data_IF_056140142243
#
_entry.id   IF_056140142243
#
_cell.length_a   1.000
_cell.length_b   1.000
_cell.length_c   1.000
_cell.angle_alpha   90.00
_cell.angle_beta   90.00
_cell.angle_gamma   90.00
#
_symmetry.space_group_name_H-M   'P 1'
#
loop_
_entity.id
_entity.type
_entity.pdbx_description
1 polymer ?
#
# COMPACT_ATOMS: atom_id res chain seq x y z
N UNK A 1 -26.57 61.88 -4.81
CA UNK A 1 -25.24 60.92 -5.37
C UNK A 1 -25.32 60.11 -4.55
N UNK A 2 -25.14 59.07 -5.04
CA UNK A 2 -25.21 57.61 -3.91
C UNK A 2 -23.92 57.13 -4.59
N UNK A 3 -23.24 56.63 -4.01
CA UNK A 3 -21.76 55.88 -4.38
C UNK A 3 -22.01 54.62 -4.30
N UNK A 4 -22.01 53.70 -5.67
CA UNK A 4 -22.17 52.51 -5.82
C UNK A 4 -20.31 51.84 -4.67
N UNK A 5 -20.54 50.87 -4.00
CA UNK A 5 -19.32 50.58 -3.82
C UNK A 5 -19.19 49.01 -4.56
N UNK A 6 -18.49 49.03 -5.25
CA UNK A 6 -17.67 47.76 -5.92
C UNK A 6 -17.06 46.96 -4.54
N UNK A 7 -17.91 45.80 -4.86
CA UNK A 7 -17.46 44.55 -4.20
C UNK A 7 -16.75 43.89 -5.00
N UNK A 8 -15.56 43.62 -5.15
CA UNK A 8 -14.58 43.07 -5.97
C UNK A 8 -14.76 41.64 -5.37
N UNK A 9 -15.15 40.50 -5.82
CA UNK A 9 -15.30 38.77 -5.44
C UNK A 9 -13.89 38.70 -5.67
N UNK A 10 -13.48 38.58 -3.76
CA UNK A 10 -12.50 37.88 -3.68
C UNK A 10 -12.21 36.32 -4.50
N UNK A 11 -11.33 36.01 -5.27
CA UNK A 11 -10.89 35.18 -6.28
C UNK A 11 -9.88 34.01 -5.15
N UNK A 12 -10.10 33.36 -4.45
CA UNK A 12 -9.55 32.17 -3.54
C UNK A 12 -9.60 31.28 -4.84
N UNK A 13 -9.09 31.44 -5.72
CA UNK A 13 -8.47 29.95 -6.24
C UNK A 13 -6.96 29.48 -5.61
N UNK A 14 -7.86 28.81 -4.65
CA UNK A 14 -6.89 28.17 -3.89
C UNK A 14 -6.47 26.78 -5.13
N UNK A 15 -5.89 26.94 -6.38
CA UNK A 15 -5.96 25.39 -6.42
C UNK A 15 -4.87 24.28 -6.07
N UNK A 16 -5.03 23.50 -5.11
CA UNK A 16 -4.31 22.80 -4.44
C UNK A 16 -3.44 21.94 -5.22
N UNK A 17 -2.34 22.34 -5.59
CA UNK A 17 -1.48 21.31 -6.65
C UNK A 17 -1.95 19.88 -6.29
N UNK A 18 -1.87 19.50 -7.43
CA UNK A 18 -2.68 17.77 -7.42
C UNK A 18 -1.07 17.08 -6.21
N UNK A 19 -1.09 16.34 -5.32
CA UNK A 19 0.33 15.79 -4.91
C UNK A 19 0.97 14.36 -5.59
N UNK A 20 1.98 14.27 -5.32
CA UNK A 20 2.95 13.82 -6.47
C UNK A 20 3.28 12.18 -5.32
N UNK A 21 3.07 11.29 -6.01
CA UNK A 21 3.51 9.86 -5.54
C UNK A 21 4.67 9.32 -6.84
N UNK A 22 5.49 8.64 -6.31
CA UNK A 22 6.54 8.21 -7.12
C UNK A 22 6.32 6.38 -7.32
N UNK A 23 6.12 5.67 -8.17
CA UNK A 23 6.04 4.34 -8.22
C UNK A 23 7.08 4.13 -8.83
N UNK A 24 7.81 2.87 -7.87
CA UNK A 24 8.79 2.69 -8.19
C UNK A 24 8.86 1.01 -8.20
N UNK A 25 9.30 0.20 -9.36
CA UNK A 25 9.05 -0.90 -9.63
C UNK A 25 8.70 -1.48 -11.25
N UNK A 26 8.48 -2.92 -11.04
CA UNK A 26 8.55 -3.52 -12.50
C UNK A 26 6.95 -2.83 -13.02
N UNK A 27 7.10 -3.13 -14.61
CA UNK A 27 6.16 -3.08 -15.44
C UNK A 27 5.53 -4.21 -15.65
N UNK A 28 4.35 -4.77 -14.96
CA UNK A 28 3.62 -5.87 -15.52
C UNK A 28 2.40 -5.67 -17.10
N UNK A 29 3.52 -6.13 -18.32
CA UNK A 29 2.69 -5.78 -19.48
C UNK A 29 1.50 -6.33 -19.62
N UNK A 30 0.84 -6.71 -18.63
CA UNK A 30 -1.18 -6.94 -18.61
C UNK A 30 -1.61 -6.10 -17.67
N UNK A 31 -1.07 -5.62 -16.78
CA UNK A 31 -1.25 -4.32 -16.11
C UNK A 31 -2.20 -4.10 -14.81
N UNK A 32 -1.99 -5.74 -14.68
CA UNK A 32 -2.45 -6.84 -13.55
C UNK A 32 -2.10 -6.03 -12.40
N UNK A 33 -0.62 -5.56 -11.88
CA UNK A 33 0.02 -6.00 -11.38
C UNK A 33 1.36 -4.50 -11.38
N UNK A 34 2.18 -4.14 -10.30
CA UNK A 34 3.36 -3.49 -10.90
C UNK A 34 2.88 -2.23 -10.49
N UNK A 35 4.13 -1.19 -11.44
CA UNK A 35 3.22 0.09 -11.54
C UNK A 35 2.35 0.74 -12.43
N UNK A 36 2.37 -0.04 -13.39
CA UNK A 36 0.65 0.06 -13.83
C UNK A 36 -0.78 -0.07 -12.93
N UNK A 37 -0.74 -0.61 -12.28
CA UNK A 37 -1.52 -0.91 -11.21
C UNK A 37 -1.58 0.27 -9.82
N UNK A 38 -0.15 0.51 -9.50
CA UNK A 38 0.32 1.80 -8.37
C UNK A 38 -0.27 3.11 -9.28
N UNK A 39 -0.06 2.93 -10.44
CA UNK A 39 -0.55 4.65 -11.54
C UNK A 39 -1.77 4.53 -11.26
N UNK A 40 -2.67 3.62 -11.61
CA UNK A 40 -4.56 3.70 -11.89
C UNK A 40 -4.96 3.69 -10.29
N UNK A 41 -4.12 2.89 -9.17
CA UNK A 41 -4.96 3.42 -7.94
C UNK A 41 -4.81 4.44 -7.66
N UNK A 42 -3.63 5.64 -8.08
CA UNK A 42 -3.18 6.64 -7.42
C UNK A 42 -4.06 7.84 -8.22
N UNK A 43 -4.19 7.18 -9.38
CA UNK A 43 -5.42 8.06 -9.93
C UNK A 43 -6.15 7.81 -9.44
N UNK A 44 -7.40 7.03 -9.38
CA UNK A 44 -8.24 6.74 -8.66
C UNK A 44 -8.70 7.29 -7.37
N UNK A 45 -7.49 7.84 -6.89
CA UNK A 45 -7.50 8.84 -5.53
C UNK A 45 -6.80 10.16 -5.89
N UNK A 46 -7.57 10.66 -6.86
CA UNK A 46 -6.47 12.09 -7.21
C UNK A 46 -5.12 12.23 -7.07
N UNK A 47 -4.19 11.41 -7.52
CA UNK A 47 -3.01 11.86 -6.86
C UNK A 47 -2.09 12.02 -8.24
N UNK A 48 -1.37 12.37 -8.69
CA UNK A 48 -0.28 12.33 -9.42
C UNK A 48 0.73 11.57 -9.73
N UNK A 49 1.06 10.21 -10.20
CA UNK A 49 1.40 9.28 -10.41
C UNK A 49 3.42 9.77 -11.00
N UNK A 50 3.57 9.80 -10.91
CA UNK A 50 5.26 9.46 -11.69
C UNK A 50 5.49 7.77 -11.89
N UNK A 51 6.13 7.26 -12.59
CA UNK A 51 6.63 5.33 -12.59
C UNK A 51 8.16 5.79 -13.03
N UNK A 52 8.83 5.27 -12.12
CA UNK A 52 10.52 4.95 -12.20
C UNK A 52 10.52 3.45 -12.57
N UNK A 53 11.07 2.95 -13.42
CA UNK A 53 10.87 1.65 -14.09
C UNK A 53 12.06 0.65 -13.91
N UNK A 54 11.96 -0.09 -12.92
CA UNK A 54 12.92 -1.48 -12.49
C UNK A 54 13.49 -2.56 -13.49
N UNK A 55 12.56 -2.96 -13.84
CA UNK A 55 12.12 -3.77 -15.22
C UNK A 55 11.15 -4.12 -15.63
N UNK A 56 10.81 -4.57 -16.91
CA UNK A 56 10.13 -5.10 -17.81
C UNK A 56 9.87 -6.75 -17.73
N UNK A 57 8.47 -7.04 -17.43
CA UNK A 57 8.45 -8.43 -16.79
C UNK A 57 7.22 -8.58 -18.43
N UNK A 58 7.30 -9.93 -19.14
CA UNK A 58 6.67 -10.49 -20.19
C UNK A 58 6.34 -11.30 -19.49
N UNK A 59 4.94 -10.94 -19.14
CA UNK A 59 3.82 -11.61 -18.10
C UNK A 59 1.89 -11.81 -18.98
N UNK A 60 1.41 -12.75 -18.02
CA UNK A 60 0.10 -12.46 -18.86
C UNK A 60 -0.47 -12.80 -17.10
N UNK A 61 -1.53 -12.77 -17.05
CA UNK A 61 -2.31 -13.58 -15.82
C UNK A 61 -2.09 -14.59 -15.29
N UNK A 62 -1.75 -15.21 -15.99
CA UNK A 62 -1.52 -16.96 -15.68
C UNK A 62 0.11 -17.42 -15.83
N UNK A 63 0.56 -16.74 -16.39
CA UNK A 63 2.00 -16.86 -16.87
C UNK A 63 3.29 -16.01 -16.98
N UNK A 64 4.88 -15.99 -16.33
CA UNK A 64 5.59 -15.17 -16.42
C UNK A 64 6.32 -16.00 -17.71
N UNK A 65 6.97 -15.55 -18.22
CA UNK A 65 7.93 -15.62 -19.28
C UNK A 65 9.43 -15.56 -19.05
N UNK A 66 9.34 -14.28 -18.84
CA UNK A 66 10.63 -13.45 -18.83
C UNK A 66 10.84 -11.94 -18.17
N UNK A 67 11.92 -11.57 -17.85
CA UNK A 67 12.13 -9.97 -17.27
C UNK A 67 13.22 -9.64 -17.34
N UNK A 68 13.14 -8.35 -17.95
CA UNK A 68 14.08 -7.60 -18.54
C UNK A 68 15.01 -6.25 -17.42
N UNK A 69 15.66 -6.39 -16.79
CA UNK A 69 16.06 -6.09 -15.57
C UNK A 69 16.50 -4.41 -16.06
N UNK A 70 16.21 -3.20 -15.97
CA UNK A 70 16.43 -1.38 -16.05
C UNK A 70 18.06 -1.34 -15.40
N UNK A 71 19.08 -0.80 -15.88
CA UNK A 71 20.65 -0.86 -15.77
C UNK A 71 20.19 0.36 -14.85
N UNK A 72 21.11 0.35 -13.48
CA UNK A 72 20.80 1.65 -12.26
C UNK A 72 21.05 2.72 -13.18
N UNK A 73 21.99 3.07 -13.83
CA UNK A 73 22.46 4.11 -14.69
C UNK A 73 20.85 4.37 -15.45
N UNK A 74 20.38 3.45 -16.33
CA UNK A 74 18.78 4.47 -16.54
C UNK A 74 17.56 4.60 -15.42
N UNK A 75 17.90 3.99 -14.42
CA UNK A 75 16.86 4.16 -13.28
C UNK A 75 17.53 5.56 -12.29
N UNK A 76 18.97 5.77 -12.33
CA UNK A 76 18.66 7.28 -12.05
C UNK A 76 18.59 8.47 -12.81
N UNK A 77 18.80 7.67 -14.22
CA UNK A 77 18.72 9.80 -15.22
C UNK A 77 17.12 9.56 -14.72
N UNK A 78 16.19 8.29 -15.06
CA UNK A 78 14.80 8.19 -14.80
C UNK A 78 14.60 9.05 -13.32
N UNK A 79 14.87 9.39 -11.94
CA UNK A 79 14.94 9.72 -10.96
C UNK A 79 15.38 11.72 -11.23
N UNK A 80 16.87 11.84 -11.96
CA UNK A 80 17.11 12.92 -11.53
C UNK A 80 16.13 13.96 -12.48
N UNK A 81 16.03 13.44 -13.69
CA UNK A 81 14.55 13.96 -14.44
C UNK A 81 13.47 14.27 -13.64
N UNK A 82 12.87 13.42 -13.21
CA UNK A 82 11.54 13.45 -12.01
C UNK A 82 11.89 14.41 -11.00
N UNK A 83 13.06 14.40 -10.69
CA UNK A 83 13.16 15.21 -9.16
C UNK A 83 13.15 16.64 -9.42
N UNK A 84 13.75 16.39 -10.49
CA UNK A 84 13.85 18.71 -10.71
C UNK A 84 12.73 19.33 -10.93
N UNK A 85 11.76 18.50 -11.58
CA UNK A 85 10.58 18.87 -12.33
C UNK A 85 9.42 18.46 -11.65
N UNK A 86 9.10 17.27 -10.79
CA UNK A 86 7.97 17.09 -10.15
C UNK A 86 8.57 16.08 -9.23
N UNK A 87 9.13 16.34 -7.71
CA UNK A 87 9.53 16.05 -6.76
C UNK A 87 8.27 15.23 -6.00
N UNK A 88 8.89 14.36 -5.50
CA UNK A 88 7.59 13.45 -4.57
C UNK A 88 7.13 14.07 -3.41
N UNK A 89 6.21 13.74 -2.66
CA UNK A 89 5.88 13.45 -1.02
C UNK A 89 5.57 12.45 -0.80
N UNK A 90 5.73 11.43 -1.72
CA UNK A 90 5.82 10.08 -0.88
C UNK A 90 6.52 9.01 -2.41
N UNK A 91 6.89 8.02 -1.85
CA UNK A 91 7.56 7.48 -3.20
C UNK A 91 7.19 5.76 -2.76
N UNK A 92 6.47 5.14 -3.52
CA UNK A 92 6.07 3.70 -3.27
C UNK A 92 7.17 2.45 -3.83
N UNK A 93 7.94 1.93 -3.47
CA UNK A 93 8.97 1.17 -3.82
C UNK A 93 8.36 -0.45 -4.50
N UNK A 94 8.12 -0.73 -5.25
CA UNK A 94 7.64 -2.23 -5.48
C UNK A 94 8.68 -3.07 -5.64
N UNK A 95 8.87 -4.31 -6.69
CA UNK A 95 9.86 -4.97 -7.39
C UNK A 95 11.39 -4.46 -7.46
N UNK A 96 12.00 -4.27 -6.98
CA UNK A 96 13.50 -4.09 -7.15
C UNK A 96 14.61 -5.39 -7.76
N UNK A 97 14.64 -4.72 -8.71
CA UNK A 97 15.78 -6.22 -9.57
C UNK A 97 16.49 -6.92 -8.81
N UNK A 98 17.71 -6.14 -8.47
CA UNK A 98 19.10 -6.65 -8.08
C UNK A 98 19.55 -5.22 -7.21
N UNK A 99 20.57 -5.71 -6.39
CA UNK A 99 21.16 -4.67 -5.56
C UNK A 99 21.56 -3.39 -6.03
N UNK A 100 22.06 -3.34 -6.84
CA UNK A 100 22.94 -1.80 -7.53
C UNK A 100 21.88 -1.33 -7.54
N UNK A 101 20.40 -1.55 -8.34
CA UNK A 101 19.32 -0.69 -8.19
C UNK A 101 18.53 -0.41 -6.41
N UNK A 102 18.61 -1.40 -6.16
CA UNK A 102 18.41 -0.78 -4.54
C UNK A 102 19.15 -0.16 -3.42
N UNK A 103 20.74 -0.27 -3.58
CA UNK A 103 21.67 0.80 -3.19
C UNK A 103 21.18 2.14 -3.83
N UNK A 104 21.11 2.12 -5.22
CA UNK A 104 20.93 3.59 -5.83
C UNK A 104 19.82 4.14 -5.19
N UNK A 105 19.01 3.68 -5.22
CA UNK A 105 17.65 4.06 -4.42
C UNK A 105 17.22 4.63 -3.06
N UNK A 106 18.34 3.61 -1.88
CA UNK A 106 18.68 3.72 -0.54
C UNK A 106 19.94 5.28 -0.87
N UNK A 107 20.55 5.66 -1.71
CA UNK A 107 21.30 6.78 -1.77
C UNK A 107 20.83 7.54 -2.24
N UNK A 108 19.59 7.27 -3.15
CA UNK A 108 18.96 8.66 -3.72
C UNK A 108 17.80 8.89 -2.57
N UNK A 109 17.30 8.40 -2.05
CA UNK A 109 16.15 8.98 -0.59
C UNK A 109 17.01 9.63 0.47
N UNK A 110 18.16 8.87 0.76
CA UNK A 110 19.06 9.22 1.97
C UNK A 110 19.24 10.57 1.39
N UNK A 111 19.77 11.25 0.23
CA UNK A 111 20.16 12.61 0.06
C UNK A 111 18.99 13.50 -0.15
N UNK A 112 17.49 13.47 -0.47
CA UNK A 112 16.61 13.73 -0.40
C UNK A 112 16.41 14.47 0.72
N UNK A 113 16.62 15.67 1.72
CA UNK A 113 16.32 16.12 2.80
C UNK A 113 15.39 17.08 2.82
N UNK A 114 14.51 17.48 2.19
CA UNK A 114 13.82 18.82 2.41
C UNK A 114 12.79 19.10 1.79
N UNK A 115 11.89 19.35 1.79
CA UNK A 115 10.90 17.84 2.52
C UNK A 115 11.22 16.44 2.15
N UNK A 116 11.60 15.47 3.01
CA UNK A 116 11.99 14.02 2.61
C UNK A 116 10.66 13.40 2.48
N UNK A 117 10.44 12.74 0.78
CA UNK A 117 9.30 12.29 0.95
C UNK A 117 8.94 11.18 2.09
N UNK A 118 7.79 10.44 1.98
CA UNK A 118 7.63 8.93 2.82
C UNK A 118 7.58 7.94 1.68
N UNK A 119 7.82 6.98 2.31
CA UNK A 119 8.69 6.36 1.72
C UNK A 119 8.34 4.27 2.04
N UNK A 120 7.07 4.06 0.91
CA UNK A 120 6.18 2.86 1.77
C UNK A 120 7.37 1.31 0.71
N UNK A 121 7.85 0.97 1.30
CA UNK A 121 8.37 -0.53 0.66
C UNK A 121 7.00 -1.65 0.58
N UNK A 122 6.90 -2.47 -0.45
CA UNK A 122 6.35 -3.10 -0.73
C UNK A 122 7.01 -4.44 -1.23
N UNK A 123 7.70 -5.35 -0.67
CA UNK A 123 9.00 -6.61 -0.92
C UNK A 123 8.45 -7.78 -1.97
N UNK A 124 7.97 -7.17 -3.15
CA UNK A 124 7.79 -8.12 -3.93
C UNK A 124 8.12 -8.96 -4.59
N UNK A 125 8.58 -10.15 -4.28
CA UNK A 125 9.48 -11.20 -4.56
C UNK A 125 9.50 -11.87 -5.42
N UNK A 126 8.56 -11.82 -5.96
CA UNK A 126 7.58 -13.25 -6.66
C UNK A 126 6.55 -12.63 -7.30
N UNK A 127 6.08 -12.99 -9.09
CA UNK A 127 4.61 -12.80 -9.21
C UNK A 127 4.10 -13.57 -9.11
N UNK A 128 2.61 -13.52 -8.48
CA UNK A 128 1.20 -14.72 -8.22
C UNK A 128 1.54 -16.22 -9.24
N UNK A 129 1.89 -16.08 -10.80
CA UNK A 129 2.44 -17.18 -11.46
C UNK A 129 3.82 -17.60 -11.27
N UNK A 130 4.28 -17.45 -9.32
CA UNK A 130 5.96 -17.80 -9.13
C UNK A 130 7.18 -17.52 -10.13
N UNK A 131 7.06 -16.44 -10.88
CA UNK A 131 8.13 -16.05 -11.52
C UNK A 131 9.22 -15.39 -10.01
N UNK A 132 10.36 -15.30 -10.51
CA UNK A 132 11.10 -14.15 -9.37
C UNK A 132 11.18 -13.16 -9.64
N UNK A 133 10.91 -12.00 -9.35
CA UNK A 133 11.03 -10.95 -9.21
C UNK A 133 12.40 -9.59 -8.96
N UNK A 134 12.72 -9.81 -7.38
CA UNK A 134 13.83 -9.60 -6.85
C UNK A 134 14.74 -10.47 -6.69
N UNK A 135 16.13 -10.05 -6.96
CA UNK A 135 17.26 -10.70 -6.19
C UNK A 135 18.18 -9.51 -5.18
N UNK A 136 17.90 -9.72 -4.03
CA UNK A 136 18.38 -9.16 -3.15
C UNK A 136 19.63 -9.90 -2.30
N UNK A 137 20.54 -9.02 -2.13
CA UNK A 137 21.06 -9.86 -0.76
C UNK A 137 20.64 -9.11 0.79
N UNK A 138 21.11 -10.42 1.76
CA UNK A 138 20.81 -9.48 2.99
C UNK A 138 21.13 -8.03 3.49
N UNK A 139 22.18 -8.05 2.99
CA UNK A 139 22.78 -6.57 3.50
C UNK A 139 22.13 -5.21 2.78
N UNK A 140 21.66 -5.52 1.34
CA UNK A 140 20.93 -4.67 0.93
C UNK A 140 19.51 -4.46 1.24
N UNK A 141 19.02 -5.42 1.37
CA UNK A 141 17.54 -5.77 2.68
C UNK A 141 17.57 -4.94 3.27
N UNK A 142 18.63 -5.23 4.41
CA UNK A 142 18.80 -4.45 5.68
C UNK A 142 19.29 -2.60 5.63
N UNK A 143 20.04 -2.45 4.15
CA UNK A 143 19.87 -1.00 3.74
C UNK A 143 18.94 -0.35 3.43
N UNK A 144 17.68 -1.41 2.92
CA UNK A 144 16.76 -0.55 2.55
C UNK A 144 15.38 -0.79 3.75
N UNK A 145 15.68 -1.40 4.57
CA UNK A 145 14.71 -1.68 5.72
C UNK A 145 14.80 -0.39 6.55
N UNK A 146 16.57 0.01 6.73
CA UNK A 146 16.74 1.32 7.55
C UNK A 146 16.54 2.76 6.49
N UNK A 147 16.14 2.30 5.14
CA UNK A 147 15.89 3.79 4.32
C UNK A 147 14.68 4.19 4.37
N UNK A 148 13.86 3.08 4.40
CA UNK A 148 12.22 2.97 4.25
C UNK A 148 11.21 3.70 5.33
N UNK A 149 10.02 4.14 5.58
CA UNK A 149 9.15 4.25 6.42
C UNK A 149 8.54 3.24 6.77
N UNK A 150 8.03 2.39 5.85
CA UNK A 150 7.33 1.61 6.49
C UNK A 150 7.34 0.52 5.56
N UNK A 151 7.55 -1.01 5.74
CA UNK A 151 7.72 -2.17 5.00
C UNK A 151 6.32 -2.56 4.87
N UNK A 152 5.73 -3.47 4.15
CA UNK A 152 4.47 -3.96 3.72
C UNK A 152 4.28 -5.70 2.83
N UNK A 153 5.18 -6.28 4.07
CA UNK A 153 5.24 -7.69 3.57
C UNK A 153 3.72 -8.69 3.62
N UNK A 154 3.69 -9.49 2.83
CA UNK A 154 2.53 -10.59 2.83
C UNK A 154 3.60 -11.94 4.03
N UNK A 155 3.08 -12.98 3.98
CA UNK A 155 3.55 -13.87 4.90
C UNK A 155 4.71 -14.27 4.47
N UNK A 156 4.71 -14.76 3.47
CA UNK A 156 5.71 -15.43 2.56
C UNK A 156 7.06 -14.45 2.46
N UNK A 157 6.74 -13.02 2.23
CA UNK A 157 7.67 -12.27 1.97
C UNK A 157 8.31 -11.65 3.03
N UNK A 158 7.25 -11.85 4.07
CA UNK A 158 8.46 -11.51 5.86
C UNK A 158 9.21 -13.08 6.34
N UNK A 159 8.64 -14.18 5.73
CA UNK A 159 9.51 -15.05 5.95
C UNK A 159 10.64 -15.47 4.98
N UNK A 160 10.69 -14.78 3.93
CA UNK A 160 11.69 -14.51 2.95
C UNK A 160 12.52 -13.87 3.96
N UNK A 161 12.37 -12.08 4.21
CA UNK A 161 12.94 -11.24 4.74
C UNK A 161 14.16 -12.02 5.92
N UNK A 162 13.20 -12.47 6.46
CA UNK A 162 13.68 -12.51 8.14
C UNK A 162 14.25 -14.02 8.13
N UNK A 163 14.46 -14.73 7.35
CA UNK A 163 14.72 -16.29 7.02
C UNK A 163 14.51 -16.89 8.49
N UNK A 164 12.79 -16.75 8.50
CA UNK A 164 11.92 -17.51 9.10
C UNK A 164 10.71 -18.31 9.20
N UNK A 165 10.50 -19.14 9.60
CA UNK A 165 9.24 -19.68 9.07
C UNK A 165 8.28 -18.49 9.87
N UNK A 166 7.19 -18.38 9.18
CA UNK A 166 5.73 -18.09 9.49
C UNK A 166 4.41 -18.86 9.22
N UNK A 167 4.20 -19.56 10.57
CA UNK A 167 3.27 -20.38 10.41
C UNK A 167 1.90 -20.19 11.32
N UNK A 168 1.91 -19.55 12.36
CA UNK A 168 1.32 -19.05 13.54
C UNK A 168 1.43 -17.68 13.87
N UNK A 169 0.71 -17.55 14.69
CA UNK A 169 0.64 -15.95 15.30
C UNK A 169 1.61 -15.97 16.10
N UNK A 170 2.59 -16.50 16.67
CA UNK A 170 3.61 -16.47 17.82
C UNK A 170 5.24 -16.66 17.08
N UNK A 171 4.96 -17.19 15.87
CA UNK A 171 6.06 -17.23 14.84
C UNK A 171 6.10 -16.07 14.11
N UNK A 172 4.85 -15.17 13.54
CA UNK A 172 4.39 -13.81 12.69
C UNK A 172 4.89 -12.63 13.85
N UNK A 173 4.38 -12.67 14.97
CA UNK A 173 5.49 -11.58 15.85
C UNK A 173 6.97 -12.29 16.50
N UNK A 174 7.64 -12.96 16.27
CA UNK A 174 8.96 -13.46 16.32
C UNK A 174 9.26 -12.63 15.14
N UNK A 175 9.35 -13.02 13.74
CA UNK A 175 9.42 -12.63 12.26
C UNK A 175 9.48 -10.99 11.80
N UNK A 176 8.03 -10.29 12.76
CA UNK A 176 7.94 -8.72 13.39
C UNK A 176 9.13 -8.33 13.65
N UNK A 177 9.21 -8.48 14.95
CA UNK A 177 10.36 -8.25 15.73
C UNK A 177 11.86 -8.77 15.25
N UNK A 178 12.25 -9.60 14.71
CA UNK A 178 13.54 -9.92 13.45
C UNK A 178 13.73 -8.38 12.65
N UNK A 179 12.73 -8.15 11.70
CA UNK A 179 12.44 -7.22 10.53
C UNK A 179 12.75 -6.00 11.24
N UNK A 180 12.38 -5.63 12.59
CA UNK A 180 12.50 -4.22 13.40
C UNK A 180 13.86 -4.21 13.83
N UNK A 181 14.29 -5.30 14.31
CA UNK A 181 15.75 -5.73 14.91
C UNK A 181 16.72 -5.40 13.94
N UNK A 182 16.19 -5.27 12.42
CA UNK A 182 17.20 -4.86 10.97
C UNK A 182 16.84 -3.66 10.71
N UNK A 183 15.96 -3.05 11.54
CA UNK A 183 15.91 -1.35 11.43
C UNK A 183 15.08 -1.03 10.77
N UNK A 184 13.77 -1.82 10.41
CA UNK A 184 12.57 -1.55 9.94
C UNK A 184 11.36 -0.50 11.21
N UNK A 185 11.50 0.68 10.20
CA UNK A 185 11.20 1.65 11.26
C UNK A 185 9.53 1.20 11.70
N UNK A 186 8.48 0.95 10.50
CA UNK A 186 7.40 0.34 10.76
C UNK A 186 7.12 -0.85 10.06
N UNK A 187 6.26 -1.62 10.07
CA UNK A 187 5.66 -2.61 9.55
C UNK A 187 4.25 -3.42 9.21
N UNK A 188 3.94 -3.72 8.41
CA UNK A 188 2.70 -3.61 8.11
C UNK A 188 2.32 -5.04 7.24
N UNK A 189 1.76 -5.65 8.11
CA UNK A 189 1.90 -7.41 7.65
C UNK A 189 0.46 -7.73 6.67
N UNK A 190 0.80 -7.79 5.86
CA UNK A 190 -0.49 -8.24 5.16
C UNK A 190 -1.38 -9.84 5.38
N UNK A 191 -2.04 -10.53 6.27
CA UNK A 191 -2.46 -11.65 6.46
C UNK A 191 -3.18 -12.20 5.28
N UNK A 192 -3.44 -12.08 4.36
CA UNK A 192 -4.32 -12.74 3.21
C UNK A 192 -3.96 -14.14 3.24
N UNK A 193 -2.97 -14.09 3.22
CA UNK A 193 -1.71 -15.64 2.96
C UNK A 193 -1.76 -16.17 4.38
N UNK A 194 -2.27 -15.98 5.74
CA UNK A 194 -2.34 -16.42 6.90
C UNK A 194 -3.34 -18.00 6.52
N UNK A 195 -2.94 -19.30 6.76
CA UNK A 195 -3.66 -20.20 6.83
C UNK A 195 -4.05 -20.82 7.88
N UNK A 196 -3.50 -20.48 9.31
CA UNK A 196 -4.40 -20.38 10.76
C UNK A 196 -5.40 -19.50 11.06
N UNK A 197 -5.97 -18.18 9.98
CA UNK A 197 -6.31 -17.46 11.11
C UNK A 197 -7.99 -17.76 9.94
N UNK A 198 -9.35 -17.77 10.64
CA UNK A 198 -10.08 -18.01 10.12
C UNK A 198 -10.84 -16.46 9.06
N UNK A 199 -10.37 -15.16 9.76
CA UNK A 199 -10.41 -14.15 8.92
C UNK A 199 -9.00 -13.88 8.30
N UNK A 200 -8.98 -12.47 7.69
CA UNK A 200 -8.14 -11.74 7.24
C UNK A 200 -7.39 -11.04 8.54
N UNK A 201 -6.34 -10.98 9.00
CA UNK A 201 -6.26 -10.45 9.84
C UNK A 201 -4.68 -9.51 9.15
N UNK A 202 -4.45 -8.18 9.07
CA UNK A 202 -3.43 -7.86 8.94
C UNK A 202 -2.73 -7.05 9.90
N UNK A 203 -1.27 -7.15 10.63
CA UNK A 203 -1.28 -6.46 11.85
C UNK A 203 -0.07 -5.15 11.07
N UNK A 204 -0.03 -4.10 12.06
CA UNK A 204 0.59 -2.97 11.80
C UNK A 204 1.48 -2.99 13.45
N UNK A 205 2.72 -3.23 13.32
CA UNK A 205 3.94 -2.52 14.01
C UNK A 205 4.80 -1.34 13.99
N UNK A 206 4.57 -0.40 14.76
CA UNK A 206 5.66 1.11 14.92
C UNK A 206 6.36 0.64 16.16
N UNK A 207 7.39 1.91 16.23
CA UNK A 207 7.73 2.03 17.68
C UNK A 207 6.60 2.03 19.45
N UNK A 208 5.44 2.12 18.61
CA UNK A 208 4.45 2.94 20.16
C UNK A 208 3.49 1.72 20.35
N UNK A 209 3.45 1.04 19.14
CA UNK A 209 1.99 0.37 19.26
C UNK A 209 1.97 -0.71 18.21
N UNK A 210 0.76 -1.77 18.39
CA UNK A 210 0.43 -2.39 17.54
C UNK A 210 -1.00 -2.93 17.29
N UNK A 211 -1.17 -2.16 15.85
CA UNK A 211 -2.71 -2.26 15.42
C UNK A 211 -3.11 -3.50 14.64
N UNK A 212 -3.74 -4.03 14.70
CA UNK A 212 -4.91 -5.11 13.97
C UNK A 212 -5.62 -4.53 13.00
N UNK A 213 -5.80 -5.05 11.66
CA UNK A 213 -7.05 -4.81 10.41
C UNK A 213 -7.34 -6.30 10.85
N UNK A 214 -9.18 -6.47 11.18
CA UNK A 214 -9.08 -7.62 10.79
C UNK A 214 -10.26 -7.38 9.96
N UNK A 215 -10.68 -8.58 8.77
CA UNK A 215 -11.70 -8.62 7.93
C UNK A 215 -12.00 -10.12 7.31
N UNK A 216 -13.64 -9.77 6.95
CA UNK A 216 -13.89 -11.24 6.52
C UNK A 216 -13.08 -11.98 5.35
N UNK A 217 -12.69 -13.16 4.94
CA UNK A 217 -12.30 -13.60 4.17
C UNK A 217 -13.38 -13.74 3.09
N UNK A 218 -12.47 -13.25 2.16
CA UNK A 218 -13.70 -13.04 0.87
C UNK A 218 -13.53 -14.49 0.34
N UNK A 219 -14.51 -15.08 -0.25
CA UNK A 219 -15.02 -16.43 -0.86
C UNK A 219 -14.16 -16.30 -1.92
N UNK A 220 -14.35 -15.23 -3.33
CA UNK A 220 -13.77 -15.48 -4.28
C UNK A 220 -12.45 -14.94 -4.67
N UNK A 221 -11.47 -15.98 -4.38
CA UNK A 221 -10.56 -16.22 -5.30
C UNK A 221 -9.32 -14.94 -4.91
N UNK A 222 -8.21 -14.91 -4.88
CA UNK A 222 -7.04 -14.05 -4.81
C UNK A 222 -6.90 -13.10 -6.04
N UNK A 223 -7.54 -11.86 -6.24
CA UNK A 223 -7.50 -10.71 -7.27
C UNK A 223 -6.00 -10.48 -7.00
N UNK A 224 -5.54 -10.70 -8.05
CA UNK A 224 -4.01 -10.08 -8.60
C UNK A 224 -3.90 -8.39 -8.46
N UNK A 225 -2.72 -8.12 -7.68
CA UNK A 225 -2.36 -6.50 -7.73
C UNK A 225 -2.71 -5.88 -6.06
N UNK A 226 -3.66 -7.12 -5.96
CA UNK A 226 -3.54 -5.94 -4.32
C UNK A 226 -3.05 -5.62 -3.42
N UNK A 227 -1.36 -6.43 -3.35
CA UNK A 227 -0.58 -5.87 -2.27
C UNK A 227 -0.55 -4.53 -3.02
N UNK A 228 0.16 -4.69 -4.46
CA UNK A 228 0.31 -3.19 -4.97
C UNK A 228 -0.76 -2.01 -4.76
N UNK A 229 -1.69 -2.29 -4.81
CA UNK A 229 -2.55 -1.69 -4.78
C UNK A 229 -3.18 -1.01 -2.81
N UNK A 230 -2.96 -1.69 -2.08
CA UNK A 230 -2.69 -1.51 -1.11
C UNK A 230 -1.33 -0.31 -0.48
N UNK A 231 -0.21 -0.52 -0.96
CA UNK A 231 0.64 -0.21 -0.88
C UNK A 231 0.91 1.53 -1.05
N UNK A 232 0.39 1.71 -2.71
CA UNK A 232 -0.09 2.42 -3.44
C UNK A 232 -1.40 3.38 -2.73
N UNK A 233 -1.90 2.87 -2.25
CA UNK A 233 -3.17 3.54 -1.76
C UNK A 233 -2.86 4.26 -0.68
N UNK A 234 -2.13 3.61 0.55
CA UNK A 234 -1.11 3.91 1.92
C UNK A 234 -0.10 5.11 1.44
N UNK A 235 0.22 5.22 0.34
CA UNK A 235 1.21 6.29 -0.01
C UNK A 235 0.16 7.62 -0.60
N UNK A 236 -1.06 7.45 -0.96
CA UNK A 236 -1.96 8.02 -1.16
C UNK A 236 -2.73 8.77 -0.53
N UNK A 237 -2.95 8.33 0.56
CA UNK A 237 -3.58 8.47 1.95
C UNK A 237 -2.22 9.40 2.80
N UNK A 238 -1.34 9.01 2.69
CA UNK A 238 0.02 9.98 3.78
C UNK A 238 -0.04 10.88 3.18
N UNK A 239 0.11 11.24 1.58
CA UNK A 239 0.32 12.52 0.83
C UNK A 239 -1.19 13.79 0.75
N UNK A 240 -2.27 12.86 1.38
CA UNK A 240 -3.48 13.40 1.76
C UNK A 240 -3.47 14.17 3.23
N UNK A 241 -2.28 13.94 3.56
CA UNK A 241 -1.59 14.44 5.52
C UNK A 241 -3.00 13.52 6.15
N UNK A 242 -3.00 12.48 6.26
CA UNK A 242 -3.62 11.30 7.13
C UNK A 242 -2.24 10.74 8.02
N UNK A 243 -2.83 10.58 8.87
CA UNK A 243 -1.47 9.93 10.00
C UNK A 243 -1.18 8.17 9.95
N UNK A 244 -0.59 7.22 9.87
CA UNK A 244 -0.36 6.32 9.12
C UNK A 244 -1.29 5.33 9.56
N UNK A 245 -1.98 5.50 10.56
CA UNK A 245 -3.15 4.48 11.13
C UNK A 245 -4.10 4.69 10.27
N UNK A 246 -4.84 5.57 10.05
CA UNK A 246 -5.76 6.08 9.27
C UNK A 246 -5.78 5.97 7.60
N UNK A 247 -4.22 6.07 7.31
CA UNK A 247 -3.99 6.03 5.99
C UNK A 247 -4.09 4.46 5.24
N UNK A 248 -3.59 3.67 6.91
CA UNK A 248 -3.94 1.84 6.42
C UNK A 248 -5.29 1.20 6.31
N UNK A 249 -6.41 2.19 8.00
CA UNK A 249 -7.49 1.96 7.21
C UNK A 249 -8.82 2.19 6.27
N UNK A 250 -8.16 3.40 5.97
CA UNK A 250 -8.44 3.93 4.15
C UNK A 250 -7.96 3.23 3.00
N UNK A 251 -6.70 2.90 3.29
CA UNK A 251 -6.10 2.16 1.87
C UNK A 251 -7.05 0.53 2.26
N UNK A 252 -7.04 -0.16 3.31
CA UNK A 252 -7.72 -1.69 3.46
C UNK A 252 -9.38 -1.73 2.89
N UNK A 253 -9.79 -0.17 3.16
CA UNK A 253 -10.93 -0.17 3.22
C UNK A 253 -10.85 0.12 1.14
N UNK A 254 -10.26 0.46 0.43
CA UNK A 254 -10.19 1.27 -0.60
C UNK A 254 -9.51 -0.38 -1.20
N UNK A 255 -9.41 -1.11 -0.91
CA UNK A 255 -8.61 -2.51 -1.44
C UNK A 255 -10.86 -3.15 -1.40
N UNK A 256 -10.36 -3.40 -0.18
CA UNK A 256 -12.12 -3.81 -0.10
C UNK A 256 -13.05 -3.78 -1.27
N UNK A 257 -13.60 -2.18 -1.16
CA UNK A 257 -14.53 -1.27 -1.92
C UNK A 257 -13.84 -1.99 -3.48
N UNK A 258 -12.67 -2.26 -4.08
CA UNK A 258 -12.82 -2.52 -5.51
C UNK A 258 -12.29 -4.25 -5.66
N UNK A 259 -12.17 -4.64 -5.08
CA UNK A 259 -12.53 -6.28 -4.35
C UNK A 259 -14.22 -6.24 -4.81
N UNK A 260 -14.97 -5.79 -3.66
CA UNK A 260 -16.24 -5.46 -3.96
C UNK A 260 -16.95 -5.18 -5.22
N UNK A 261 -16.69 -4.69 -5.91
CA UNK A 261 -16.73 -4.56 -7.42
C UNK A 261 -16.41 -5.50 -8.31
N UNK A 262 -15.62 -6.18 -8.02
CA UNK A 262 -14.84 -7.58 -8.68
C UNK A 262 -15.60 -8.75 -8.77
N UNK A 263 -16.60 -8.75 -7.77
CA UNK A 263 -17.48 -10.11 -7.73
C UNK A 263 -18.27 -10.47 -9.04
N UNK A 264 -18.22 -11.75 -9.80
CA UNK A 264 -18.68 -11.68 -10.74
C UNK A 264 -20.31 -11.87 -10.52
N UNK A 265 -20.72 -10.32 -11.50
CA UNK A 265 -22.50 -10.51 -11.37
C UNK A 265 -22.26 -11.90 -12.43
N UNK A 266 -23.44 -12.52 -12.29
CA UNK A 266 -23.36 -14.30 -12.41
C UNK A 266 -23.27 -13.90 -14.04
N UNK A 267 -22.50 -14.35 -14.93
CA UNK A 267 -22.85 -13.87 -16.25
C UNK A 267 -22.99 -15.22 -16.75
N UNK A 268 -23.55 -15.80 -17.36
CA UNK A 268 -24.16 -17.03 -18.21
C UNK A 268 -23.54 -17.79 -19.02
N UNK A 269 -21.76 -17.61 -19.30
CA UNK A 269 -21.16 -18.19 -20.00
C UNK A 269 -19.77 -19.21 -19.93
N UNK A 270 -19.59 -20.19 -19.73
CA UNK A 270 -18.90 -21.13 -18.95
C UNK A 270 -17.16 -20.53 -19.37
N UNK A 271 -16.68 -20.35 -20.40
CA UNK A 271 -15.61 -19.94 -20.95
C UNK A 271 -14.91 -18.59 -21.40
N UNK A 272 -15.91 -17.77 -20.98
CA UNK A 272 -15.37 -16.32 -21.03
C UNK A 272 -14.48 -16.13 -19.82
N UNK A 273 -15.28 -16.50 -18.80
CA UNK A 273 -15.53 -16.10 -17.64
C UNK A 273 -14.35 -15.87 -16.21
N UNK A 274 -12.44 -16.55 -17.15
CA UNK A 274 -11.68 -16.28 -16.10
C UNK A 274 -11.44 -14.60 -16.11
N UNK A 275 -11.26 -14.60 -17.82
CA UNK A 275 -10.50 -13.15 -18.57
C UNK A 275 -11.57 -11.99 -18.20
N UNK A 276 -12.89 -12.25 -18.51
CA UNK A 276 -13.77 -11.05 -18.03
C UNK A 276 -13.88 -10.61 -16.45
N UNK A 277 -13.41 -11.53 -15.67
CA UNK A 277 -13.31 -11.20 -13.84
C UNK A 277 -12.10 -10.46 -13.90
N UNK A 278 -11.11 -10.74 -13.97
CA UNK A 278 -9.85 -10.08 -13.98
C UNK A 278 -9.81 -8.89 -14.85
N UNK A 279 -10.62 -8.97 -15.95
CA UNK A 279 -10.07 -7.31 -16.78
C UNK A 279 -10.99 -6.24 -15.84
N UNK A 280 -12.61 -7.03 -15.46
CA UNK A 280 -13.38 -6.34 -14.61
C UNK A 280 -12.38 -5.89 -12.99
N UNK A 281 -12.28 -6.76 -12.56
CA UNK A 281 -11.28 -6.04 -11.35
C UNK A 281 -10.23 -4.65 -11.63
N UNK A 282 -9.77 -5.36 -12.82
CA UNK A 282 -8.61 -4.10 -13.44
C UNK A 282 -8.74 -2.83 -14.05
N UNK A 283 -10.17 -2.70 -13.98
CA UNK A 283 -10.76 -1.12 -14.58
C UNK A 283 -12.13 -0.85 -13.57
N UNK A 284 -11.92 -1.20 -12.56
CA UNK A 284 -12.88 -1.27 -11.35
C UNK A 284 -12.46 -0.03 -10.76
N UNK A 285 -12.76 1.20 -10.89
CA UNK A 285 -12.58 2.25 -10.29
C UNK A 285 -13.63 2.66 -9.08
N UNK A 286 -13.42 3.28 -8.00
CA UNK A 286 -14.46 3.29 -6.92
C UNK A 286 -14.86 4.86 -7.08
N UNK A 287 -16.09 4.46 -8.07
CA UNK A 287 -16.79 6.12 -8.34
C UNK A 287 -16.76 6.70 -7.31
N UNK A 288 -15.74 7.72 -6.77
CA UNK A 288 -16.09 8.82 -5.94
C UNK A 288 -15.56 8.45 -4.46
N UNK A 289 -14.38 7.16 -4.30
CA UNK A 289 -13.54 6.93 -2.98
C UNK A 289 -13.28 8.50 -2.94
N UNK A 290 -13.49 8.59 -1.18
CA UNK A 290 -14.09 7.48 -0.35
C UNK A 290 -15.55 7.59 -0.90
N UNK A 291 -15.67 6.05 -0.97
CA UNK A 291 -17.09 5.49 -0.74
C UNK A 291 -17.67 5.83 0.49
N UNK A 292 -19.23 5.91 0.57
CA UNK A 292 -20.00 6.35 2.19
C UNK A 292 -19.60 5.41 2.66
N UNK A 293 -19.82 6.28 4.39
CA UNK A 293 -19.16 5.83 5.35
C UNK A 293 -20.05 3.90 5.43
N UNK A 294 -21.10 3.92 5.32
CA UNK A 294 -21.60 2.53 5.22
C UNK A 294 -21.03 1.81 4.17
N UNK A 295 -20.57 1.83 3.13
CA UNK A 295 -19.71 0.55 2.58
C UNK A 295 -18.35 0.30 2.92
N UNK A 296 -18.21 0.77 4.06
CA UNK A 296 -17.08 0.77 4.47
C UNK A 296 -16.55 -1.05 4.93
N UNK A 297 -16.14 -2.13 4.79
CA UNK A 297 -16.20 -3.10 5.75
C UNK A 297 -15.90 -2.24 7.00
N UNK A 298 -16.50 -3.38 8.49
CA UNK A 298 -15.96 -3.31 9.78
C UNK A 298 -14.26 -3.43 10.14
N UNK A 299 -13.68 -2.45 10.23
CA UNK A 299 -12.28 -2.88 10.58
C UNK A 299 -12.40 -2.66 12.30
N UNK A 300 -12.30 -3.95 12.78
CA UNK A 300 -11.97 -4.23 14.15
C UNK A 300 -10.34 -3.41 14.38
N UNK A 301 -10.26 -2.63 15.12
CA UNK A 301 -9.20 -2.31 15.99
C UNK A 301 -8.56 -3.08 17.73
N UNK A 302 -7.58 -4.00 17.70
CA UNK A 302 -6.97 -4.38 18.50
C UNK A 302 -5.96 -4.02 18.89
N UNK A 303 -5.64 -3.24 19.98
CA UNK A 303 -4.40 -2.04 20.47
C UNK A 303 -4.25 -3.64 21.77
N UNK A 304 -2.86 -3.91 21.52
CA UNK A 304 -2.26 -4.52 22.58
C UNK A 304 -1.18 -3.38 23.36
N UNK A 305 -1.34 -3.08 24.92
CA UNK A 305 -0.37 -2.68 25.90
C UNK A 305 0.92 -2.99 25.25
N UNK A 306 2.05 -2.60 25.71
CA UNK A 306 3.62 -3.01 25.85
C UNK A 306 3.98 -3.07 27.66
N UNK A 307 2.80 -3.88 28.26
CA UNK A 307 3.15 -4.15 29.66
C UNK A 307 2.45 -5.47 30.14
N UNK A 308 3.49 -6.18 30.36
CA UNK A 308 3.10 -7.89 31.53
C UNK A 308 2.79 -7.11 32.40
N UNK A 309 1.35 -7.26 32.59
CA UNK A 309 0.42 -7.74 33.94
C UNK A 309 -1.12 -6.25 33.44
N UNK A 310 -1.91 -7.48 33.01
CA UNK A 310 -3.41 -7.50 33.13
C UNK A 310 -4.02 -8.26 32.83
N UNK A 311 -4.24 -9.15 33.57
CA UNK A 311 -5.03 -10.40 33.43
C UNK A 311 -6.65 -9.55 33.18
N UNK A 312 -7.46 -9.67 32.57
CA UNK A 312 -9.05 -9.62 31.84
C UNK A 312 -8.74 -7.75 31.62
N UNK A 313 -9.33 -7.70 30.51
CA UNK A 313 -10.36 -7.02 30.37
C UNK A 313 -11.05 -7.19 28.22
N UNK A 314 -11.09 -8.29 27.26
CA UNK A 314 -11.46 -8.15 26.41
C UNK A 314 -12.86 -7.67 26.51
N UNK A 315 -12.63 -6.32 25.70
CA UNK A 315 -14.09 -5.50 25.45
C UNK A 315 -13.92 -5.57 23.95
N UNK A 316 -14.35 -6.22 23.12
CA UNK A 316 -14.81 -5.47 21.48
C UNK A 316 -15.32 -4.23 21.82
N UNK A 317 -15.15 -3.30 21.19
CA UNK A 317 -15.35 -1.62 21.19
C UNK A 317 -15.70 -1.83 19.56
N UNK A 318 -16.82 -1.48 19.48
CA UNK A 318 -17.22 -1.24 18.03
C UNK A 318 -17.65 0.24 18.01
N UNK A 319 -16.69 0.51 17.42
CA UNK A 319 -16.50 1.99 16.95
C UNK A 319 -17.73 2.27 15.47
N UNK A 320 -19.19 2.77 16.24
CA UNK A 320 -20.01 3.68 15.36
C UNK A 320 -19.18 4.25 14.54
N UNK A 321 -19.57 4.53 13.64
CA UNK A 321 -19.44 5.96 12.79
C UNK A 321 -20.45 7.29 13.27
N UNK A 322 -19.71 8.29 14.11
CA UNK A 322 -20.55 9.16 14.76
C UNK A 322 -20.14 10.19 12.92
N UNK A 323 -21.84 10.77 13.23
CA UNK A 323 -22.07 11.75 12.00
C UNK A 323 -20.99 12.50 11.31
N UNK A 324 -20.82 12.71 10.14
CA UNK A 324 -19.95 13.47 9.25
C UNK A 324 -20.48 14.74 8.71
N UNK A 325 -20.27 16.12 9.13
CA UNK A 325 -20.45 17.06 8.38
C UNK A 325 -19.50 17.32 6.82
N UNK A 326 -20.06 18.03 5.93
CA UNK A 326 -19.99 17.43 4.71
C UNK A 326 -18.33 17.94 4.49
N UNK A 327 -17.57 17.04 3.41
CA UNK A 327 -16.66 16.94 2.94
C UNK A 327 -15.19 16.53 3.55
N UNK A 328 -15.27 16.07 5.20
CA UNK A 328 -14.28 15.46 5.78
C UNK A 328 -14.18 13.76 6.08
N UNK A 329 -13.11 13.39 6.34
CA UNK A 329 -13.46 11.68 6.84
C UNK A 329 -14.14 12.05 8.43
N UNK A 330 -14.99 11.06 8.82
CA UNK A 330 -14.88 11.08 10.35
C UNK A 330 -12.93 11.02 11.15
N UNK A 331 -12.29 11.50 11.82
CA UNK A 331 -11.06 11.29 12.01
C UNK A 331 -11.68 10.02 13.12
N UNK A 332 -10.70 8.79 12.59
CA UNK A 332 -11.17 7.74 13.24
C UNK A 332 -10.63 7.72 14.34
N UNK A 333 -11.63 7.94 15.57
CA UNK A 333 -10.85 7.76 17.22
C UNK A 333 -10.23 6.52 17.55
N UNK A 334 -9.27 6.48 17.74
CA UNK A 334 -8.17 5.57 18.00
C UNK A 334 -8.69 5.41 19.54
N UNK A 335 -9.52 4.41 19.80
CA UNK A 335 -9.43 4.21 21.66
C UNK A 335 -8.80 3.21 22.13
N UNK A 336 -7.32 4.52 22.95
CA UNK A 336 -6.53 3.76 23.47
C UNK A 336 -6.64 2.47 24.64
N UNK A 337 -7.04 1.37 24.56
CA UNK A 337 -7.45 0.32 25.54
C UNK A 337 -6.03 0.18 26.35
N UNK A 338 -5.65 0.63 27.28
CA UNK A 338 -5.13 0.81 28.65
C UNK A 338 -4.85 -0.42 29.13
#
# INVERSE_FOLDING_TARGET
MMAKASISPASNNLTTAIPVVWCVGGVDCSGGAGVTRDAITLADLNIHACVLTTQLTVQSNSIMLSKESMCASALNQQWQVLFEDTPPRAIKIGAIANDEQALLLCARIQKTSNPRPFVVWDPVLSTSSGGVLSELSESVVDELLNTVDIVTPNIDELAWLTHLPVVDEASLLTAINRLRGKGAKSVYVKGGHAHWQKNVSDIFVCASHTLRFSQPKYANGNLRGTGCMLASALAAFIVHDYCIEDALTLANAYVSEVRGHTLPKQCAAANANAISNELTAYFARTNGFPAKPESFPLVTFHQRGATANEKERDKDTLLEASSCKEGHFPALTHTHLG
#
